data_IF_684654511806
#
_entry.id   IF_684654511806
#
_cell.length_a   1.000
_cell.length_b   1.000
_cell.length_c   1.000
_cell.angle_alpha   90.00
_cell.angle_beta   90.00
_cell.angle_gamma   90.00
#
_symmetry.space_group_name_H-M   'P 1'
#
loop_
_entity.id
_entity.type
_entity.pdbx_description
1 polymer ?
#
# COMPACT_ATOMS: atom_id res chain seq x y z
N UNK A 1 11.99 5.45 5.88
CA UNK A 1 10.90 5.77 5.44
C UNK A 1 11.15 4.63 4.11
N UNK A 2 9.66 3.99 3.84
CA UNK A 2 9.96 2.57 3.01
C UNK A 2 9.56 3.38 1.82
N UNK A 3 10.81 3.22 0.80
CA UNK A 3 10.48 3.12 -0.33
C UNK A 3 9.99 1.84 -1.11
N UNK A 4 8.16 1.83 -1.28
CA UNK A 4 7.83 -0.14 -1.28
C UNK A 4 7.12 0.23 -3.09
N UNK A 5 7.19 1.07 -3.37
CA UNK A 5 6.68 1.08 -4.62
C UNK A 5 7.13 1.03 -6.21
N UNK A 6 7.07 0.17 -6.96
CA UNK A 6 7.70 0.08 -8.42
C UNK A 6 7.11 1.27 -9.12
N UNK A 7 8.06 2.74 -9.24
CA UNK A 7 7.30 4.19 -9.51
C UNK A 7 7.35 3.56 -11.39
N UNK A 8 7.26 2.12 -11.75
CA UNK A 8 7.53 2.31 -13.25
C UNK A 8 6.19 1.57 -14.03
N UNK A 9 5.81 1.07 -12.51
CA UNK A 9 4.52 0.06 -12.39
C UNK A 9 2.92 0.54 -12.14
N UNK A 10 3.46 1.00 -11.09
CA UNK A 10 2.75 2.16 -10.36
C UNK A 10 1.41 2.97 -10.93
N UNK A 11 0.29 3.02 -11.09
CA UNK A 11 -0.23 4.00 -11.34
C UNK A 11 -0.83 5.11 -10.52
N UNK A 12 -0.51 6.08 -10.60
CA UNK A 12 -0.67 7.78 -9.78
C UNK A 12 -1.79 8.45 -10.24
N UNK A 13 -2.62 8.57 -9.29
CA UNK A 13 -3.43 9.83 -9.68
C UNK A 13 -2.67 11.34 -9.22
N UNK A 14 -2.60 11.91 -10.92
CA UNK A 14 -1.91 13.61 -10.52
C UNK A 14 -3.03 13.81 -11.24
N UNK A 15 -2.81 15.44 -10.44
CA UNK A 15 -3.53 16.87 -10.51
C UNK A 15 -2.71 17.40 -11.93
N UNK A 16 -3.62 18.08 -12.48
CA UNK A 16 -2.96 18.83 -14.22
C UNK A 16 -1.74 19.46 -13.60
N UNK A 17 -1.36 19.93 -12.73
CA UNK A 17 0.10 20.25 -12.01
C UNK A 17 0.93 19.55 -11.67
N UNK A 18 0.44 18.16 -12.68
CA UNK A 18 1.81 17.03 -11.97
C UNK A 18 1.87 16.40 -10.86
N UNK A 19 1.22 16.90 -9.58
CA UNK A 19 1.51 16.54 -7.83
C UNK A 19 1.04 15.21 -7.95
N UNK A 20 1.53 14.10 -7.34
CA UNK A 20 0.39 13.05 -6.79
C UNK A 20 -0.34 13.30 -6.01
N UNK A 21 -1.39 12.57 -5.97
CA UNK A 21 -2.49 13.34 -4.70
C UNK A 21 -2.77 11.83 -4.49
N UNK A 22 -2.47 10.49 -4.61
CA UNK A 22 -3.42 9.11 -4.66
C UNK A 22 -2.33 7.83 -5.60
N UNK A 23 -2.87 7.01 -5.30
CA UNK A 23 -2.75 5.84 -6.54
C UNK A 23 -3.59 5.32 -6.84
N UNK A 24 -4.50 5.29 -8.22
CA UNK A 24 -5.60 4.13 -8.91
C UNK A 24 -4.82 2.79 -8.84
N UNK A 25 -3.39 2.47 -8.67
CA UNK A 25 -2.97 0.58 -8.70
C UNK A 25 -1.52 1.05 -8.01
N UNK A 26 -1.72 0.28 -7.21
CA UNK A 26 -0.72 -0.08 -6.32
C UNK A 26 0.24 -1.12 -7.00
N UNK A 27 1.45 -0.98 -7.43
CA UNK A 27 2.29 -2.05 -7.13
C UNK A 27 3.67 -1.90 -6.51
N UNK A 28 3.90 -3.01 -5.41
CA UNK A 28 4.87 -2.86 -4.32
C UNK A 28 5.96 -3.58 -4.64
N UNK A 29 7.11 -3.51 -4.22
CA UNK A 29 8.55 -4.19 -4.61
C UNK A 29 8.00 -5.31 -3.48
N UNK A 30 8.33 -6.17 -4.09
CA UNK A 30 8.07 -7.89 -2.95
C UNK A 30 9.21 -7.82 -2.26
N UNK A 31 10.33 -7.83 -2.04
CA UNK A 31 11.21 -7.73 -1.10
C UNK A 31 11.04 -6.73 -0.21
N UNK A 32 10.85 -5.22 -0.03
CA UNK A 32 10.71 -4.79 0.58
C UNK A 32 9.72 -4.14 1.49
N UNK A 33 8.22 -5.01 0.96
CA UNK A 33 6.96 -5.25 1.96
C UNK A 33 6.92 -6.43 2.74
N UNK A 34 7.65 -7.43 2.27
CA UNK A 34 7.43 -8.91 2.52
C UNK A 34 7.60 -9.09 4.31
N UNK A 35 8.39 -8.15 4.95
CA UNK A 35 8.78 -8.55 6.40
C UNK A 35 7.76 -7.74 6.91
N UNK A 36 7.15 -6.38 6.27
CA UNK A 36 6.28 -5.24 6.56
C UNK A 36 5.06 -5.38 7.08
N UNK A 37 4.62 -5.80 8.53
CA UNK A 37 3.13 -6.38 8.48
C UNK A 37 2.01 -5.06 8.83
N UNK A 38 3.03 -3.77 8.71
CA UNK A 38 2.13 -2.29 8.69
C UNK A 38 3.15 -1.27 8.48
N UNK A 39 2.81 -0.37 7.26
CA UNK A 39 2.99 1.06 6.94
C UNK A 39 2.51 2.14 6.27
N UNK A 40 2.91 2.98 6.49
CA UNK A 40 2.30 4.28 5.62
C UNK A 40 2.89 4.27 3.90
N UNK A 41 1.87 4.62 3.64
CA UNK A 41 2.71 4.76 1.87
C UNK A 41 3.35 6.32 1.80
N UNK A 42 4.80 5.95 0.94
CA UNK A 42 5.55 7.04 1.26
C UNK A 42 5.72 7.31 -0.53
N UNK A 43 5.53 8.55 -0.87
CA UNK A 43 5.27 9.11 -2.21
C UNK A 43 6.82 10.08 -2.37
N UNK A 44 7.76 9.86 -3.23
CA UNK A 44 8.56 10.96 -3.32
C UNK A 44 9.49 11.61 -1.80
N UNK A 45 9.57 10.77 -0.95
CA UNK A 45 10.03 11.00 0.29
C UNK A 45 8.79 11.67 1.60
N UNK A 46 8.06 11.63 0.63
CA UNK A 46 6.46 12.11 1.70
C UNK A 46 5.77 11.45 1.97
N UNK A 47 5.26 11.02 3.30
CA UNK A 47 4.27 10.10 4.15
C UNK A 47 3.10 10.86 3.46
N UNK A 48 1.82 9.96 2.74
CA UNK A 48 1.21 9.78 2.18
C UNK A 48 -0.05 10.15 3.58
N UNK A 49 -1.12 11.22 3.81
CA UNK A 49 -1.72 11.45 5.04
C UNK A 49 -2.56 10.27 5.17
N UNK A 50 -3.16 9.89 4.17
CA UNK A 50 -4.64 8.95 3.74
C UNK A 50 -3.98 7.40 4.05
N UNK A 51 -2.87 6.97 3.76
CA UNK A 51 -2.81 5.33 3.41
C UNK A 51 -2.13 5.06 4.35
N UNK A 52 -2.57 4.03 5.03
CA UNK A 52 -2.30 2.98 6.12
C UNK A 52 -2.52 1.72 5.29
N UNK A 53 -1.39 0.98 5.09
CA UNK A 53 -0.95 -0.46 5.04
C UNK A 53 -0.46 -1.42 5.54
N UNK A 54 -1.17 -2.60 5.35
CA UNK A 54 -1.02 -3.90 6.39
C UNK A 54 -0.54 -4.97 5.29
N UNK A 55 0.05 -6.10 5.47
CA UNK A 55 0.16 -7.34 4.96
C UNK A 55 -1.11 -8.04 5.45
N UNK A 56 -1.27 -9.21 4.48
CA UNK A 56 -2.10 -10.01 4.56
C UNK A 56 -2.28 -11.04 6.18
N UNK A 57 -0.92 -10.75 6.55
CA UNK A 57 -1.45 -11.79 8.13
C UNK A 57 -1.18 -11.03 9.13
N UNK A 58 -1.16 -9.81 8.77
CA UNK A 58 -1.89 -8.66 10.14
C UNK A 58 -3.23 -8.48 9.39
N UNK A 59 -4.07 -7.90 8.34
CA UNK A 59 -4.61 -8.32 8.20
C UNK A 59 -5.70 -9.68 8.61
N UNK A 60 -5.24 -10.61 9.06
CA UNK A 60 -6.14 -12.69 9.25
C UNK A 60 -5.75 -12.09 10.55
N UNK A 61 -4.60 -12.09 11.35
CA UNK A 61 -4.81 -11.53 12.85
C UNK A 61 -5.41 -10.81 13.53
N UNK A 62 -6.02 -9.51 12.96
CA UNK A 62 -7.37 -8.75 13.41
C UNK A 62 -8.29 -9.44 13.32
N UNK A 63 -8.52 -10.11 12.22
CA UNK A 63 -10.37 -10.92 12.12
C UNK A 63 -9.90 -11.92 12.86
N UNK A 64 -9.06 -12.65 13.24
CA UNK A 64 -8.86 -14.07 14.36
C UNK A 64 -8.96 -13.71 15.48
N UNK A 65 -8.68 -12.00 15.91
CA UNK A 65 -8.47 -11.58 17.63
C UNK A 65 -10.60 -11.09 17.48
N UNK A 66 -11.04 -10.87 16.42
CA UNK A 66 -12.62 -10.85 16.56
C UNK A 66 -12.34 -8.87 17.16
N UNK A 67 -11.45 -8.32 16.95
CA UNK A 67 -11.11 -6.89 16.73
C UNK A 67 -12.52 -6.02 15.87
N UNK A 68 -13.27 -5.47 16.01
CA UNK A 68 -14.37 -4.77 14.90
C UNK A 68 -13.81 -3.20 14.93
N UNK A 69 -14.23 -2.66 13.97
CA UNK A 69 -14.20 -1.05 13.73
C UNK A 69 -13.12 -0.82 12.29
N UNK A 70 -12.90 -2.20 12.10
CA UNK A 70 -11.71 -2.18 10.72
C UNK A 70 -12.36 -2.74 9.31
N UNK A 71 -12.25 -1.61 8.30
CA UNK A 71 -12.27 -2.47 7.11
C UNK A 71 -11.20 -2.73 6.45
N UNK A 72 -11.05 -3.46 5.46
CA UNK A 72 -9.79 -3.73 4.45
C UNK A 72 -9.88 -3.80 3.18
N UNK A 73 -9.65 -3.09 2.47
CA UNK A 73 -9.37 -3.14 1.17
C UNK A 73 -8.23 -3.37 0.14
N UNK A 74 -8.24 -4.45 -1.10
CA UNK A 74 -7.23 -5.08 -1.31
C UNK A 74 -6.83 -3.96 -2.10
N UNK A 75 -5.64 -3.87 -2.24
CA UNK A 75 -5.08 -2.62 -2.79
C UNK A 75 -3.75 -3.26 -4.24
N UNK A 76 -3.34 -4.52 -3.88
CA UNK A 76 -2.24 -5.27 -4.37
C UNK A 76 -2.19 -6.79 -4.13
N UNK A 77 -2.11 -7.52 -5.05
CA UNK A 77 -2.01 -8.94 -5.10
C UNK A 77 -0.70 -8.92 -5.88
N UNK A 78 1.05 -9.75 -5.40
CA UNK A 78 1.86 -10.21 -6.05
C UNK A 78 1.58 -11.56 -6.89
N UNK A 79 0.87 -12.07 -7.11
CA UNK A 79 0.23 -13.16 -7.66
C UNK A 79 -0.48 -12.64 -8.83
N UNK A 80 -1.29 -11.54 -9.22
CA UNK A 80 -2.31 -11.25 -9.85
C UNK A 80 -1.96 -10.62 -11.27
N UNK A 81 -0.81 -11.01 -12.29
CA UNK A 81 -0.50 -11.06 -12.93
C UNK A 81 1.14 -11.56 -13.50
N UNK A 82 1.03 -12.44 -12.96
CA UNK A 82 2.30 -13.56 -13.18
C UNK A 82 1.91 -14.66 -14.17
#
# INVERSE_FOLDING_TARGET
MLEALDNNKTIFDKLSSGLIIGCKKFVFIPYVVQHEPIFKLNINGKVHPNYLLVSDQFKNAILESELKGFEFTEVWDSEEGA
#
